data_IF_134535141473
#
_entry.id   IF_134535141473
#
_cell.length_a   1.000
_cell.length_b   1.000
_cell.length_c   1.000
_cell.angle_alpha   90.00
_cell.angle_beta   90.00
_cell.angle_gamma   90.00
#
_symmetry.space_group_name_H-M   'P 1'
#
loop_
_entity.id
_entity.type
_entity.pdbx_description
1 polymer ?
#
# COMPACT_ATOMS: atom_id res chain seq x y z
N UNK A 1 -4.20 -12.82 -8.30
CA UNK A 1 -4.58 -11.37 -7.76
C UNK A 1 -3.65 -11.13 -6.89
N UNK A 2 -3.56 -9.75 -6.57
CA UNK A 2 -2.84 -9.23 -5.35
C UNK A 2 -3.87 -9.11 -4.30
N UNK A 3 -3.39 -9.35 -3.24
CA UNK A 3 -4.28 -9.50 -2.02
C UNK A 3 -3.81 -8.12 -0.93
N UNK A 4 -4.55 -7.18 -0.40
CA UNK A 4 -3.60 -6.15 0.03
C UNK A 4 -3.75 -6.12 1.47
N UNK A 5 -4.76 -6.69 1.95
CA UNK A 5 -5.27 -7.22 3.52
C UNK A 5 -4.36 -8.18 4.24
N UNK A 6 -4.28 -9.05 3.35
CA UNK A 6 -3.24 -10.43 3.74
C UNK A 6 -1.90 -9.71 3.55
N UNK A 7 -1.66 -9.26 3.00
CA UNK A 7 -0.04 -8.84 3.08
C UNK A 7 0.25 -7.54 3.68
N UNK A 8 -0.68 -6.92 3.80
CA UNK A 8 -0.50 -5.73 5.20
C UNK A 8 -0.52 -6.38 6.41
N UNK A 9 -1.52 -7.64 6.39
CA UNK A 9 -1.56 -8.31 7.80
C UNK A 9 -0.33 -9.48 8.04
N UNK A 10 0.60 -9.63 6.85
CA UNK A 10 1.57 -10.54 7.08
C UNK A 10 2.49 -10.00 7.05
N UNK A 11 2.77 -8.54 6.67
CA UNK A 11 4.05 -7.47 7.11
C UNK A 11 4.16 -7.32 8.55
N UNK A 12 2.41 -7.19 9.37
CA UNK A 12 2.00 -6.46 10.63
C UNK A 12 3.40 -7.99 11.37
N UNK A 13 3.07 -8.84 11.31
CA UNK A 13 3.59 -9.95 11.77
C UNK A 13 5.05 -9.41 12.38
N UNK A 14 5.99 -8.62 11.73
CA UNK A 14 7.25 -8.58 11.63
C UNK A 14 7.58 -7.09 11.89
N UNK A 15 6.57 -6.15 11.17
CA UNK A 15 7.21 -5.05 11.09
C UNK A 15 5.71 -3.86 11.75
N UNK A 16 6.11 -2.76 12.20
CA UNK A 16 5.30 -1.91 12.61
C UNK A 16 4.25 -0.83 11.44
N UNK A 17 3.30 -1.27 11.14
CA UNK A 17 2.68 0.16 9.70
C UNK A 17 2.58 1.38 10.19
N UNK A 18 3.77 1.76 10.11
CA UNK A 18 3.97 3.41 10.53
C UNK A 18 4.75 3.96 9.66
N UNK A 19 4.90 5.63 9.92
CA UNK A 19 5.97 6.27 8.80
C UNK A 19 7.36 5.93 9.31
N UNK A 20 7.52 5.02 9.87
CA UNK A 20 8.86 4.26 9.87
C UNK A 20 9.58 3.49 8.58
N UNK A 21 8.29 2.66 8.77
CA UNK A 21 8.06 1.80 7.48
C UNK A 21 8.09 2.03 6.27
N UNK A 22 9.61 1.96 5.56
CA UNK A 22 9.64 2.40 3.67
C UNK A 22 9.18 1.02 3.32
N UNK A 23 8.06 1.24 2.22
CA UNK A 23 7.81 -0.08 1.34
C UNK A 23 8.53 0.62 -0.17
N UNK A 24 8.29 -0.53 -0.87
CA UNK A 24 8.49 -0.29 -1.67
C UNK A 24 7.24 -1.20 -3.09
N UNK A 25 6.76 -0.43 -3.57
CA UNK A 25 5.48 -0.60 -4.49
C UNK A 25 5.62 -0.60 -5.33
N UNK A 26 5.11 -2.18 -6.50
CA UNK A 26 5.12 -1.68 -7.70
C UNK A 26 3.62 -2.29 -8.10
N UNK A 27 3.62 -0.98 -9.20
CA UNK A 27 2.17 -1.29 -9.96
C UNK A 27 2.03 -2.50 -10.84
N UNK A 28 0.65 -3.02 -11.45
CA UNK A 28 0.35 -3.78 -12.58
C UNK A 28 0.80 -3.21 -13.70
N UNK A 29 1.27 -1.93 -13.91
CA UNK A 29 1.40 -1.13 -15.03
C UNK A 29 3.69 -0.74 -15.22
N UNK A 30 3.82 -1.91 -13.89
CA UNK A 30 5.32 -1.85 -14.37
C UNK A 30 5.67 -0.71 -13.15
N UNK A 31 5.28 0.66 -12.76
CA UNK A 31 5.75 1.64 -11.89
C UNK A 31 6.21 1.26 -11.17
N UNK A 32 7.56 1.90 -10.19
CA UNK A 32 8.05 1.25 -9.19
C UNK A 32 7.60 2.29 -8.20
N UNK A 33 6.87 2.73 -6.94
CA UNK A 33 7.10 4.03 -5.78
C UNK A 33 7.55 3.30 -4.77
N UNK A 34 8.05 4.11 -4.23
CA UNK A 34 9.41 3.91 -3.03
C UNK A 34 8.87 4.78 -2.00
N UNK A 35 8.27 4.46 -0.97
CA UNK A 35 8.34 5.55 0.66
C UNK A 35 7.95 5.03 1.53
N UNK A 36 7.89 5.85 2.44
CA UNK A 36 6.89 5.64 4.04
C UNK A 36 5.83 5.03 3.85
N UNK A 37 4.98 3.81 5.02
CA UNK A 37 3.99 3.90 4.75
C UNK A 37 2.87 4.82 5.34
N UNK A 38 1.70 5.56 4.98
CA UNK A 38 1.01 6.34 5.77
C UNK A 38 -0.49 6.27 6.04
N UNK A 39 -1.19 4.94 5.20
CA UNK A 39 -2.28 4.93 5.35
C UNK A 39 -2.68 3.25 4.55
N UNK A 40 -3.80 2.73 5.11
CA UNK A 40 -4.80 1.53 4.56
C UNK A 40 -6.02 2.34 4.80
N UNK A 41 -7.05 2.18 3.75
CA UNK A 41 -8.42 2.07 3.86
C UNK A 41 -9.07 0.90 2.94
N UNK A 42 -9.95 0.31 3.67
CA UNK A 42 -10.91 -1.33 3.84
C UNK A 42 -11.83 -0.55 2.97
N UNK A 43 -11.55 -1.62 1.84
CA UNK A 43 -12.83 -1.18 0.93
C UNK A 43 -14.10 -0.99 0.89
N UNK A 44 -14.65 -1.27 2.35
CA UNK A 44 -16.17 -1.23 2.46
C UNK A 44 -16.43 0.81 3.02
N UNK A 45 -14.99 1.39 3.10
CA UNK A 45 -14.81 2.11 3.88
C UNK A 45 -14.02 3.10 2.72
N UNK A 46 -14.02 3.00 1.46
CA UNK A 46 -13.36 3.35 0.31
C UNK A 46 -14.43 3.35 -0.71
N UNK A 47 -14.15 4.17 -1.74
CA UNK A 47 -14.85 4.42 -2.81
C UNK A 47 -14.05 5.06 -3.81
N UNK A 48 -13.89 4.32 -5.13
CA UNK A 48 -14.11 2.75 -5.53
C UNK A 48 -14.35 2.10 -4.32
N UNK A 49 -15.29 1.02 -3.97
CA UNK A 49 -15.27 -0.25 -3.21
C UNK A 49 -14.29 -1.16 -3.12
N UNK A 50 -12.91 -0.72 -3.21
CA UNK A 50 -11.79 -0.92 -3.41
C UNK A 50 -10.50 -1.12 -2.24
N UNK A 51 -10.21 -1.40 -1.51
CA UNK A 51 -8.31 -1.53 -0.81
C UNK A 51 -7.66 -0.82 -1.37
N UNK A 52 -7.18 0.33 -0.63
CA UNK A 52 -5.90 1.25 -0.71
C UNK A 52 -5.01 1.01 0.09
N UNK A 53 -3.79 1.29 -0.56
CA UNK A 53 -2.64 2.33 0.35
C UNK A 53 -2.01 3.19 -0.03
N UNK A 54 -1.99 4.30 1.17
CA UNK A 54 -1.06 5.26 1.02
C UNK A 54 0.18 5.36 1.18
N UNK A 55 0.98 5.85 0.33
CA UNK A 55 2.32 5.90 0.37
C UNK A 55 2.83 7.12 0.56
N UNK A 56 3.79 8.29 1.36
CA UNK A 56 3.92 9.00 1.35
C UNK A 56 5.32 9.56 0.46
N UNK A 57 5.11 10.33 -0.34
CA UNK A 57 6.17 10.29 -1.31
C UNK A 57 6.16 12.21 -1.55
N UNK A 58 7.61 12.52 -0.40
CA UNK A 58 7.96 13.95 -1.25
C UNK A 58 6.79 14.36 -0.48
N UNK A 59 6.18 15.99 -0.92
CA UNK A 59 5.23 16.72 0.32
C UNK A 59 3.59 16.37 0.31
N UNK A 60 3.71 15.02 -0.77
CA UNK A 60 2.04 15.02 -1.11
C UNK A 60 2.16 12.99 -0.90
N UNK A 61 0.96 13.00 -0.69
CA UNK A 61 0.73 11.25 -0.43
C UNK A 61 0.27 10.54 -1.99
N UNK A 62 0.65 9.30 -2.29
CA UNK A 62 0.30 8.64 -3.39
C UNK A 62 -0.79 7.65 -2.62
N UNK A 63 -1.88 7.38 -2.77
CA UNK A 63 -3.07 6.32 -2.82
C UNK A 63 -3.15 5.46 -4.38
N UNK A 64 -2.50 4.01 -3.74
CA UNK A 64 -2.79 3.08 -5.06
C UNK A 64 -3.88 2.05 -4.15
N UNK A 65 -4.93 1.71 -5.28
CA UNK A 65 -5.84 0.74 -4.78
C UNK A 65 -5.21 -0.58 -5.23
N UNK A 66 -5.97 -2.00 -4.53
CA UNK A 66 -5.29 -2.87 -5.16
C UNK A 66 -5.54 -2.92 -5.88
N UNK A 67 -6.43 -3.24 -6.91
CA UNK A 67 -6.29 -3.35 -8.29
C UNK A 67 -4.98 -2.88 -9.29
N UNK A 68 -4.26 -1.87 -8.31
CA UNK A 68 -3.30 -1.64 -9.36
C UNK A 68 -1.85 -2.10 -8.89
N UNK A 69 -1.58 -2.43 -8.03
CA UNK A 69 -0.54 -3.42 -7.15
C UNK A 69 -0.37 -4.70 -7.51
N UNK A 70 0.96 -4.95 -8.23
CA UNK A 70 1.89 -6.45 -8.41
C UNK A 70 2.43 -6.61 -7.38
N UNK A 71 2.91 -6.09 -6.47
CA UNK A 71 3.73 -6.32 -4.93
C UNK A 71 4.24 -5.73 -4.24
N UNK A 72 4.39 -5.71 -3.03
CA UNK A 72 4.85 -4.90 -2.31
C UNK A 72 5.77 -5.28 -1.30
N UNK A 73 7.27 -4.73 -1.15
CA UNK A 73 8.21 -5.03 -0.60
C UNK A 73 8.72 -3.90 0.86
N UNK A 74 9.23 -4.55 1.90
CA UNK A 74 9.47 -4.29 3.30
C UNK A 74 10.73 -4.06 3.27
#
# INVERSE_FOLDING_TARGET
MFNLVETLRDIMKTHKLDNNLKLKIKTVDGNIIIGPYEGFTQALDNEPEIASIEIKKDEYNIELYENEIASIEV
#
